data_IF_125458072166
#
_entry.id   IF_125458072166
#
_cell.length_a   1.000
_cell.length_b   1.000
_cell.length_c   1.000
_cell.angle_alpha   90.00
_cell.angle_beta   90.00
_cell.angle_gamma   90.00
#
_symmetry.space_group_name_H-M   'P 1'
#
loop_
_entity.id
_entity.type
_entity.pdbx_description
1 polymer ?
#
# COMPACT_ATOMS: atom_id res chain seq x y z
N UNK A 1 -17.88 24.24 41.55
CA UNK A 1 -17.90 22.96 42.10
C UNK A 1 -16.80 22.33 41.89
N UNK A 2 -15.53 21.85 41.85
CA UNK A 2 -14.72 20.99 41.35
C UNK A 2 -14.84 19.72 41.74
N UNK A 3 -14.85 18.76 40.75
CA UNK A 3 -14.91 17.01 41.27
C UNK A 3 -13.76 16.80 40.69
N UNK A 4 -12.95 16.05 41.88
CA UNK A 4 -11.67 15.73 41.92
C UNK A 4 -12.30 13.86 41.12
N UNK A 5 -11.62 13.54 40.60
CA UNK A 5 -11.84 12.26 39.72
C UNK A 5 -10.50 11.45 40.03
N UNK A 6 -10.66 10.21 41.23
CA UNK A 6 -9.10 9.71 41.70
C UNK A 6 -9.31 8.49 41.04
N UNK A 7 -8.40 8.04 39.98
CA UNK A 7 -8.19 6.88 39.05
C UNK A 7 -7.32 5.70 39.68
N UNK A 8 -8.27 4.73 40.42
CA UNK A 8 -7.19 3.88 40.54
C UNK A 8 -6.49 3.20 39.55
N UNK A 9 -5.21 2.61 39.84
CA UNK A 9 -3.80 1.54 39.20
C UNK A 9 -4.14 0.53 39.56
N UNK A 10 -4.49 0.07 38.13
CA UNK A 10 -4.48 -1.62 38.73
C UNK A 10 -3.45 -2.28 38.20
N UNK A 11 -2.51 -2.77 38.94
CA UNK A 11 -1.24 -3.69 37.86
C UNK A 11 -1.78 -5.03 38.22
N UNK A 12 -1.89 -5.78 36.91
CA UNK A 12 -1.64 -6.93 36.83
C UNK A 12 -0.22 -7.53 36.16
N UNK A 13 0.14 -8.01 36.86
CA UNK A 13 1.71 -9.00 36.44
C UNK A 13 0.85 -10.32 36.21
N UNK A 14 1.92 -10.49 35.08
CA UNK A 14 1.64 -11.57 34.27
C UNK A 14 3.02 -12.34 34.56
N UNK A 15 3.46 -13.21 35.30
CA UNK A 15 4.31 -14.74 35.36
C UNK A 15 4.73 -15.06 33.86
N UNK A 16 6.11 -15.66 33.36
CA UNK A 16 6.74 -15.52 32.79
C UNK A 16 6.64 -17.38 32.91
N UNK A 17 6.07 -18.22 31.90
CA UNK A 17 6.54 -19.57 32.11
C UNK A 17 7.22 -20.02 30.91
N UNK A 18 8.83 -20.52 31.68
CA UNK A 18 9.86 -21.24 30.73
C UNK A 18 9.71 -22.76 30.87
N UNK A 19 9.77 -23.15 29.35
CA UNK A 19 9.60 -24.51 29.22
C UNK A 19 10.70 -24.79 28.37
N UNK A 20 12.33 -25.46 29.20
CA UNK A 20 12.72 -26.03 28.37
C UNK A 20 12.73 -27.37 28.55
N UNK A 21 13.26 -28.14 27.20
CA UNK A 21 14.09 -30.00 27.42
C UNK A 21 14.04 -29.86 25.70
N UNK A 22 14.88 -30.15 25.25
CA UNK A 22 16.08 -31.42 25.87
C UNK A 22 16.59 -32.26 24.10
N UNK A 23 17.33 -32.15 23.71
CA UNK A 23 18.46 -32.91 24.14
C UNK A 23 18.31 -34.35 22.59
N UNK A 24 19.28 -34.53 21.75
CA UNK A 24 19.41 -35.56 20.82
C UNK A 24 20.35 -35.37 19.52
N UNK A 25 21.45 -35.40 19.93
CA UNK A 25 22.77 -36.03 19.37
C UNK A 25 22.81 -36.39 17.90
N UNK A 26 23.92 -36.28 17.20
CA UNK A 26 25.06 -36.33 15.99
C UNK A 26 24.44 -37.43 15.61
N UNK A 27 24.84 -37.65 14.41
CA UNK A 27 25.40 -38.84 14.09
C UNK A 27 26.12 -38.29 12.02
N UNK A 28 27.66 -38.11 12.21
CA UNK A 28 27.94 -37.74 11.13
C UNK A 28 27.68 -38.88 9.76
N UNK A 29 28.05 -38.63 8.99
CA UNK A 29 28.23 -39.90 7.93
C UNK A 29 28.84 -39.13 6.71
N UNK A 30 30.20 -39.65 5.97
CA UNK A 30 30.51 -39.68 4.67
C UNK A 30 30.05 -39.69 3.91
N UNK A 31 30.65 -38.75 2.58
CA UNK A 31 30.17 -38.75 1.25
C UNK A 31 31.16 -40.15 0.98
N UNK A 32 30.85 -40.16 -0.57
CA UNK A 32 31.99 -40.66 -1.80
C UNK A 32 31.47 -39.62 -2.79
N UNK A 33 32.93 -39.62 -3.07
CA UNK A 33 33.37 -38.60 -4.52
C UNK A 33 33.52 -39.97 -5.69
N UNK A 34 32.51 -39.36 -6.48
CA UNK A 34 32.62 -40.46 -7.58
C UNK A 34 32.91 -39.32 -9.04
N UNK A 35 33.54 -39.57 -10.21
CA UNK A 35 34.43 -38.81 -11.37
C UNK A 35 33.40 -38.68 -12.19
N UNK A 36 33.37 -37.28 -12.90
CA UNK A 36 32.56 -37.28 -14.41
C UNK A 36 33.24 -38.10 -15.78
N UNK A 37 32.78 -38.60 -16.36
CA UNK A 37 32.96 -38.86 -18.31
C UNK A 37 32.48 -37.25 -18.30
N UNK A 38 33.30 -36.56 -19.35
CA UNK A 38 33.33 -35.60 -20.36
C UNK A 38 32.48 -36.48 -21.07
N UNK A 39 31.24 -35.61 -22.36
CA UNK A 39 30.70 -35.75 -23.82
C UNK A 39 30.46 -34.62 -24.17
N UNK A 40 31.19 -34.19 -25.06
CA UNK A 40 31.14 -33.20 -25.76
C UNK A 40 30.25 -33.41 -27.09
N UNK A 41 29.78 -32.00 -27.52
CA UNK A 41 29.02 -31.44 -28.67
C UNK A 41 27.67 -31.96 -29.56
N UNK A 42 26.80 -31.05 -29.27
CA UNK A 42 26.55 -30.45 -30.46
C UNK A 42 25.48 -29.24 -29.94
N UNK A 43 25.82 -28.52 -30.95
CA UNK A 43 25.00 -27.24 -31.09
C UNK A 43 24.05 -27.48 -32.11
N UNK A 44 22.81 -27.85 -31.10
CA UNK A 44 21.67 -27.42 -32.65
C UNK A 44 20.91 -26.03 -32.12
N UNK A 45 21.08 -25.27 -32.52
CA UNK A 45 20.08 -24.29 -33.00
C UNK A 45 18.61 -24.17 -33.60
N UNK A 46 18.63 -24.44 -32.17
CA UNK A 46 16.44 -24.51 -32.57
C UNK A 46 15.99 -23.14 -32.44
N UNK A 47 15.50 -22.12 -33.67
CA UNK A 47 14.67 -21.25 -33.11
C UNK A 47 13.62 -21.12 -32.25
N UNK A 48 13.44 -20.42 -31.27
CA UNK A 48 12.67 -20.09 -30.02
C UNK A 48 11.39 -19.43 -30.84
N UNK A 49 10.32 -20.15 -30.98
CA UNK A 49 8.95 -19.80 -31.38
C UNK A 49 8.64 -18.46 -30.93
N UNK A 50 8.54 -17.93 -31.58
CA UNK A 50 8.12 -16.02 -31.25
C UNK A 50 6.88 -16.25 -30.84
N UNK A 51 6.89 -16.03 -29.48
CA UNK A 51 5.30 -15.82 -28.66
C UNK A 51 5.16 -14.09 -29.01
N UNK A 52 4.21 -14.33 -29.68
CA UNK A 52 3.54 -13.24 -30.22
C UNK A 52 2.89 -12.34 -28.58
N UNK A 53 3.70 -11.96 -28.19
CA UNK A 53 3.07 -11.10 -26.93
C UNK A 53 1.60 -10.10 -27.36
N UNK A 54 0.97 -10.58 -27.16
CA UNK A 54 -0.78 -9.88 -27.60
C UNK A 54 -0.31 -9.09 -26.67
N UNK A 55 -0.45 -7.15 -27.39
CA UNK A 55 -0.46 -6.32 -27.16
C UNK A 55 -1.16 -5.77 -25.72
N UNK A 56 -0.51 -5.80 -24.42
CA UNK A 56 -1.38 -4.98 -23.20
C UNK A 56 -1.56 -4.05 -24.11
N UNK A 57 -3.50 -3.74 -23.26
CA UNK A 57 -3.77 -2.50 -23.77
C UNK A 57 -3.51 -1.55 -22.80
N UNK A 58 -2.23 -1.13 -23.37
CA UNK A 58 -1.86 0.35 -22.52
C UNK A 58 -3.62 0.82 -22.42
N UNK A 59 -3.51 0.91 -20.86
CA UNK A 59 -4.68 2.06 -20.20
C UNK A 59 -4.29 3.84 -20.82
N UNK A 60 -4.73 4.04 -21.07
CA UNK A 60 -4.14 5.68 -21.38
C UNK A 60 -4.10 6.30 -19.88
N UNK A 61 -2.90 6.40 -20.20
CA UNK A 61 -2.81 7.54 -18.23
C UNK A 61 -2.80 8.64 -19.00
N UNK A 62 -4.26 9.23 -18.31
CA UNK A 62 -4.44 10.65 -18.76
C UNK A 62 -4.24 11.61 -17.45
N UNK A 63 -3.16 11.18 -17.05
CA UNK A 63 -2.86 11.63 -15.68
C UNK A 63 -3.47 11.79 -14.73
N UNK A 64 -4.61 11.42 -14.36
CA UNK A 64 -5.65 11.33 -13.56
C UNK A 64 -5.64 10.32 -12.61
N UNK A 65 -5.27 9.80 -11.54
CA UNK A 65 -5.71 8.76 -10.71
C UNK A 65 -7.52 8.41 -10.75
N UNK A 66 -8.26 8.05 -11.73
CA UNK A 66 -9.64 7.70 -11.63
C UNK A 66 -9.49 5.81 -11.96
N UNK A 67 -9.69 5.21 -10.93
CA UNK A 67 -9.99 3.70 -10.75
C UNK A 67 -11.32 3.11 -10.49
N UNK A 68 -11.29 2.27 -11.12
CA UNK A 68 -12.66 1.16 -11.22
C UNK A 68 -12.16 -0.08 -10.58
N UNK A 69 -12.47 -1.02 -9.43
CA UNK A 69 -12.56 -2.06 -8.67
C UNK A 69 -13.70 -2.66 -8.68
N UNK A 70 -13.58 -3.55 -8.11
CA UNK A 70 -15.09 -4.48 -7.66
C UNK A 70 -15.52 -4.55 -7.03
N UNK A 71 -15.12 -3.72 -5.81
CA UNK A 71 -15.50 -3.37 -4.20
C UNK A 71 -15.93 -1.76 -4.21
N UNK A 72 -15.11 -0.74 -4.83
CA UNK A 72 -15.23 0.40 -5.17
C UNK A 72 -15.28 1.10 -6.29
N UNK A 73 -15.28 2.14 -6.47
CA UNK A 73 -14.66 3.36 -7.70
C UNK A 73 -14.04 4.83 -6.29
N UNK A 74 -13.07 5.02 -7.06
CA UNK A 74 -12.46 6.36 -6.80
C UNK A 74 -11.95 7.32 -7.85
N UNK A 75 -12.11 8.46 -7.71
CA UNK A 75 -12.00 9.95 -8.66
C UNK A 75 -11.28 10.74 -8.29
N UNK A 76 -10.35 11.01 -8.55
CA UNK A 76 -9.97 12.54 -8.02
C UNK A 76 -10.48 13.78 -7.94
N UNK A 77 -10.26 14.69 -7.47
CA UNK A 77 -10.86 15.88 -7.12
C UNK A 77 -9.84 17.03 -7.06
N UNK A 78 -9.25 17.12 -6.61
CA UNK A 78 -8.04 17.73 -6.10
C UNK A 78 -6.75 17.67 -5.03
N UNK A 79 -5.54 18.27 -5.50
CA UNK A 79 -5.14 18.18 -4.34
C UNK A 79 -4.23 19.48 -3.92
N UNK A 80 -3.70 19.47 -2.54
CA UNK A 80 -3.62 20.72 -1.84
C UNK A 80 -1.94 20.06 -1.08
N UNK A 81 -1.09 21.65 -1.04
CA UNK A 81 -0.05 21.38 0.01
C UNK A 81 -0.26 21.88 0.78
N UNK A 82 0.18 21.39 2.95
CA UNK A 82 0.14 22.00 3.92
C UNK A 82 1.23 21.59 4.73
N UNK A 83 1.23 21.73 5.65
CA UNK A 83 2.17 21.37 6.68
C UNK A 83 1.34 20.13 7.55
N UNK A 84 1.89 18.80 8.49
CA UNK A 84 1.48 17.91 8.71
C UNK A 84 1.71 18.58 10.70
N UNK A 85 1.53 17.31 11.68
CA UNK A 85 1.28 17.64 12.72
C UNK A 85 2.53 17.68 13.05
N UNK A 86 3.51 17.34 13.02
CA UNK A 86 5.15 17.87 13.03
C UNK A 86 5.78 18.70 12.82
N UNK A 87 4.43 19.96 11.71
CA UNK A 87 5.27 20.61 10.50
C UNK A 87 6.16 20.66 9.73
N UNK A 88 6.50 19.45 9.16
CA UNK A 88 5.93 18.53 8.21
C UNK A 88 6.02 18.95 6.65
N UNK A 89 6.62 19.06 5.64
CA UNK A 89 5.53 19.25 4.11
C UNK A 89 4.74 18.13 4.04
N UNK A 90 2.98 18.44 4.32
CA UNK A 90 2.33 16.73 3.30
C UNK A 90 1.74 17.27 2.24
N UNK A 91 0.83 16.19 1.39
CA UNK A 91 0.01 16.05 0.44
C UNK A 91 -1.07 16.19 0.78
N UNK A 92 -2.52 17.09 0.25
CA UNK A 92 -4.01 16.01 0.77
C UNK A 92 -4.27 16.24 -0.58
N UNK A 93 -4.56 14.77 -0.80
CA UNK A 93 -5.14 13.92 -2.08
C UNK A 93 -6.64 13.87 -2.16
N UNK A 94 -7.42 14.60 -2.37
CA UNK A 94 -8.88 14.48 -2.09
C UNK A 94 -9.39 13.38 -3.16
N UNK A 95 -10.37 12.96 -2.91
CA UNK A 95 -11.06 12.16 -4.43
C UNK A 95 -12.26 11.64 -3.61
N UNK A 96 -13.65 11.31 -4.67
CA UNK A 96 -14.61 10.80 -4.47
C UNK A 96 -14.25 9.01 -4.67
N UNK A 97 -14.70 8.50 -2.96
CA UNK A 97 -14.97 7.18 -3.29
C UNK A 97 -16.15 6.71 -3.14
N UNK A 98 -16.81 5.64 -3.98
CA UNK A 98 -18.00 5.40 -4.21
C UNK A 98 -17.38 3.39 -3.59
N UNK A 99 -18.30 3.27 -2.25
CA UNK A 99 -18.55 2.05 -2.21
C UNK A 99 -19.64 1.22 -3.34
N UNK A 100 -18.70 0.06 -4.09
CA UNK A 100 -19.94 -0.72 -4.81
C UNK A 100 -20.02 -2.46 -4.48
N UNK A 101 -19.37 -2.54 -3.63
CA UNK A 101 -19.61 -3.43 -2.43
C UNK A 101 -21.08 -3.75 -1.85
N UNK A 102 -21.20 -5.06 -1.14
CA UNK A 102 -22.24 -5.31 -0.88
C UNK A 102 -22.36 -4.91 0.96
N UNK A 103 -21.00 -4.40 1.35
CA UNK A 103 -21.07 -4.62 2.82
C UNK A 103 -20.48 -2.98 2.88
N UNK A 104 -20.40 -2.67 4.42
CA UNK A 104 -19.78 -1.33 4.66
C UNK A 104 -18.06 -1.33 4.17
N UNK A 105 -17.83 -0.53 3.65
CA UNK A 105 -16.11 -0.30 3.42
C UNK A 105 -15.15 0.91 4.22
N UNK A 106 -14.40 1.10 4.28
CA UNK A 106 -13.89 2.22 4.29
C UNK A 106 -12.58 2.51 3.25
N UNK A 107 -12.20 4.02 2.83
CA UNK A 107 -11.25 3.92 1.50
C UNK A 107 -10.40 3.79 2.13
N UNK A 108 -10.11 3.68 3.30
CA UNK A 108 -8.69 3.36 3.96
C UNK A 108 -8.06 1.71 3.96
N UNK A 109 -9.23 0.75 3.84
CA UNK A 109 -9.51 -0.59 4.05
C UNK A 109 -9.49 -1.09 2.42
N UNK A 110 -9.88 -0.05 1.70
CA UNK A 110 -10.44 -0.65 0.53
C UNK A 110 -9.85 -0.36 -0.65
N UNK A 111 -9.14 0.67 -1.05
CA UNK A 111 -7.98 1.31 -1.84
C UNK A 111 -6.67 0.82 -1.41
N UNK A 112 -5.68 0.78 -2.22
CA UNK A 112 -4.62 0.97 -1.86
C UNK A 112 -3.96 2.22 -2.83
N UNK A 113 -3.82 2.93 -2.13
CA UNK A 113 -3.32 4.88 -2.57
C UNK A 113 -1.79 4.56 -2.28
N UNK A 114 -1.36 5.59 -3.42
CA UNK A 114 0.13 5.07 -2.95
C UNK A 114 0.81 6.74 -3.57
N UNK A 115 1.53 6.94 -3.14
CA UNK A 115 2.49 8.62 -3.18
C UNK A 115 3.67 8.09 -3.20
N UNK A 116 4.70 8.44 -4.46
CA UNK A 116 5.81 8.32 -4.40
C UNK A 116 6.65 9.79 -4.79
N UNK A 117 8.02 9.84 -4.17
CA UNK A 117 8.87 10.63 -4.53
C UNK A 117 10.23 9.35 -5.03
N UNK A 118 11.08 10.84 -5.76
CA UNK A 118 12.19 9.71 -6.28
C UNK A 118 12.02 8.10 -6.66
N UNK A 119 10.82 7.62 -6.35
CA UNK A 119 10.61 6.24 -6.41
C UNK A 119 11.18 5.46 -5.33
N UNK A 120 10.38 6.47 -4.04
CA UNK A 120 10.56 5.78 -2.75
C UNK A 120 8.98 6.39 -2.63
N UNK A 121 8.31 5.44 -1.59
CA UNK A 121 6.88 5.65 -1.30
C UNK A 121 7.08 6.55 0.08
N UNK A 122 6.50 7.51 0.22
CA UNK A 122 6.43 8.47 1.08
C UNK A 122 5.22 7.70 2.22
N UNK A 123 5.27 8.44 3.14
CA UNK A 123 4.28 7.69 4.49
C UNK A 123 3.38 8.41 4.50
N UNK A 124 2.04 7.96 5.07
CA UNK A 124 0.86 8.44 5.52
C UNK A 124 0.77 9.22 6.78
N UNK A 125 0.64 10.62 6.83
CA UNK A 125 0.75 11.23 7.52
C UNK A 125 -0.95 11.70 8.35
N UNK A 126 -0.61 12.67 9.37
CA UNK A 126 -2.25 13.70 9.66
C UNK A 126 -1.76 15.22 9.51
N UNK A 127 -2.66 15.64 9.74
CA UNK A 127 -2.91 17.15 10.19
C UNK A 127 -2.71 17.33 11.93
N UNK A 128 -2.35 18.43 12.47
CA UNK A 128 -2.84 18.99 13.91
C UNK A 128 -4.52 19.10 14.02
N UNK A 129 -5.01 19.04 12.79
CA UNK A 129 -6.59 18.58 13.34
C UNK A 129 -7.10 18.48 11.67
N UNK A 130 -7.86 17.61 11.69
CA UNK A 130 -8.22 16.52 10.29
C UNK A 130 -9.13 17.79 9.88
N UNK A 131 -9.24 17.96 8.94
CA UNK A 131 -10.82 18.48 8.19
C UNK A 131 -11.87 17.04 7.98
N UNK A 132 -13.06 17.29 7.26
CA UNK A 132 -14.31 16.55 7.48
C UNK A 132 -13.63 15.48 6.39
N UNK A 133 -12.86 15.37 5.30
CA UNK A 133 -12.88 14.85 4.52
C UNK A 133 -11.52 13.47 4.89
N UNK A 134 -10.43 14.37 5.53
CA UNK A 134 -9.69 13.35 6.02
C UNK A 134 -10.39 12.29 7.19
N UNK A 135 -11.12 13.02 8.11
CA UNK A 135 -12.07 11.70 8.98
C UNK A 135 -12.51 11.08 8.24
N UNK A 136 -12.90 11.31 7.11
CA UNK A 136 -14.15 10.60 6.76
C UNK A 136 -13.32 9.22 5.68
N UNK A 137 -12.05 9.36 5.88
CA UNK A 137 -11.30 8.09 4.74
C UNK A 137 -11.38 6.71 5.61
N UNK A 138 -11.14 7.39 6.94
CA UNK A 138 -11.55 6.43 7.66
C UNK A 138 -12.67 5.62 8.28
N UNK A 139 -13.74 6.00 7.75
CA UNK A 139 -15.12 6.09 8.19
C UNK A 139 -15.64 4.64 7.10
N UNK A 140 -16.54 3.74 7.81
CA UNK A 140 -17.08 2.73 7.32
C UNK A 140 -18.31 3.48 6.25
N UNK A 141 -18.48 3.92 4.56
CA UNK A 141 -19.55 3.95 4.02
C UNK A 141 -20.27 2.93 3.66
N UNK A 142 -21.37 3.20 3.70
CA UNK A 142 -22.85 2.03 3.32
C UNK A 142 -22.54 1.51 1.73
N UNK A 143 -22.95 0.32 1.56
CA UNK A 143 -23.35 -0.04 0.15
C UNK A 143 -24.01 1.34 -1.06
N UNK A 144 -23.34 1.39 -2.03
CA UNK A 144 -23.79 2.40 -2.93
C UNK A 144 -23.51 4.01 -2.66
N UNK A 145 -22.70 4.26 -1.95
CA UNK A 145 -22.97 5.41 -0.97
C UNK A 145 -21.64 5.85 -1.72
N UNK A 146 -21.33 7.14 -2.24
CA UNK A 146 -20.47 8.17 -2.72
C UNK A 146 -20.30 9.19 -1.92
N UNK A 147 -19.08 9.48 -1.52
CA UNK A 147 -18.41 10.63 -0.41
C UNK A 147 -16.86 11.20 -0.71
N UNK A 148 -16.92 12.31 -0.17
CA UNK A 148 -15.23 13.03 -0.86
C UNK A 148 -14.47 12.74 0.16
N UNK A 149 -12.90 11.92 -0.03
CA UNK A 149 -12.55 11.67 1.30
C UNK A 149 -11.06 12.46 0.61
N UNK A 150 -10.13 12.28 1.69
CA UNK A 150 -8.81 13.03 1.90
C UNK A 150 -7.58 11.65 2.54
N UNK A 151 -6.79 11.38 1.48
CA UNK A 151 -5.28 11.34 2.09
C UNK A 151 -4.34 12.13 2.04
N UNK A 152 -3.88 11.70 3.37
CA UNK A 152 -2.70 12.69 3.98
C UNK A 152 -1.11 12.00 3.88
N UNK A 153 -0.52 12.54 2.72
CA UNK A 153 0.86 11.91 2.70
C UNK A 153 2.00 13.09 2.66
N UNK A 154 3.09 12.51 3.80
CA UNK A 154 3.90 13.27 3.91
C UNK A 154 5.63 13.34 2.68
N UNK A 155 5.89 14.66 2.66
CA UNK A 155 6.55 15.04 1.91
C UNK A 155 7.83 14.73 2.32
N UNK A 156 9.13 14.13 1.65
CA UNK A 156 10.65 14.06 1.69
C UNK A 156 11.22 15.37 1.42
N UNK A 157 10.80 15.39 0.23
CA UNK A 157 11.73 16.98 -0.80
C UNK A 157 10.58 17.79 -1.61
N UNK A 158 11.12 18.30 -1.96
CA UNK A 158 10.35 19.30 -3.52
C UNK A 158 10.26 18.78 -5.24
N UNK A 159 10.60 17.10 -4.84
CA UNK A 159 10.67 15.98 -6.17
C UNK A 159 9.20 16.18 -6.69
N UNK A 160 8.78 15.90 -7.96
CA UNK A 160 7.63 15.80 -8.68
C UNK A 160 7.24 14.24 -8.06
N UNK A 161 6.16 14.26 -7.50
CA UNK A 161 5.14 13.49 -6.59
C UNK A 161 4.66 12.38 -7.93
N UNK A 162 4.48 11.44 -7.32
CA UNK A 162 4.00 10.14 -8.25
C UNK A 162 3.07 9.59 -7.45
N UNK A 163 1.41 9.52 -8.16
CA UNK A 163 0.25 9.08 -7.34
C UNK A 163 -0.15 7.79 -8.17
N UNK A 164 -0.25 6.74 -7.38
CA UNK A 164 -0.81 5.19 -7.85
C UNK A 164 -1.96 4.44 -6.76
N UNK A 165 -2.84 4.11 -7.23
CA UNK A 165 -4.39 3.39 -7.18
C UNK A 165 -3.92 2.16 -7.33
N UNK A 166 -4.04 1.15 -6.90
CA UNK A 166 -4.66 -0.37 -7.02
C UNK A 166 -5.43 -1.00 -5.89
N UNK A 167 -6.53 -1.91 -5.99
CA UNK A 167 -6.97 -2.78 -5.43
C UNK A 167 -6.11 -3.81 -4.88
N UNK A 168 -6.39 -4.55 -3.38
CA UNK A 168 -5.98 -5.54 -3.21
C UNK A 168 -6.33 -6.56 -3.32
N UNK A 169 -6.22 -7.08 -4.75
CA UNK A 169 -6.57 -8.15 -5.74
C UNK A 169 -5.44 -8.44 -6.41
N UNK A 170 -4.77 -7.26 -6.66
CA UNK A 170 -3.97 -7.30 -7.87
C UNK A 170 -2.79 -6.79 -7.23
N UNK A 171 -2.65 -6.36 -6.22
CA UNK A 171 -0.82 -6.31 -5.28
C UNK A 171 -0.08 -5.56 -5.70
N UNK A 172 -0.31 -4.01 -5.77
CA UNK A 172 1.04 -3.71 -6.34
C UNK A 172 1.21 -3.23 -7.65
N UNK A 173 0.14 -3.97 -8.59
CA UNK A 173 0.11 -3.38 -9.99
C UNK A 173 -1.08 -2.25 -10.13
N UNK A 174 -0.57 -1.11 -10.50
CA UNK A 174 -1.30 -0.25 -10.28
C UNK A 174 -2.31 -0.50 -11.38
N UNK A 175 -3.45 0.13 -10.77
CA UNK A 175 -4.75 -0.72 -11.66
C UNK A 175 -5.56 1.78 -11.93
N UNK A 176 -5.60 1.88 -13.21
CA UNK A 176 -5.59 3.15 -13.34
C UNK A 176 -4.90 4.07 -13.81
N UNK A 177 -4.76 5.00 -13.65
CA UNK A 177 -3.97 6.27 -14.37
C UNK A 177 -2.94 6.26 -13.13
N UNK A 178 -1.73 6.10 -13.38
CA UNK A 178 -0.37 7.07 -12.44
C UNK A 178 -0.70 8.50 -12.96
N UNK A 179 -0.92 9.31 -11.64
CA UNK A 179 -0.66 10.77 -12.09
C UNK A 179 0.59 11.20 -11.73
N UNK A 180 0.75 12.18 -12.14
CA UNK A 180 2.20 13.04 -11.64
C UNK A 180 1.65 14.45 -11.09
N UNK A 181 2.55 14.97 -10.28
CA UNK A 181 2.16 16.50 -9.43
C UNK A 181 3.47 16.78 -9.04
N UNK A 182 3.54 18.08 -9.28
CA UNK A 182 4.33 19.06 -9.24
C UNK A 182 4.47 19.83 -8.24
N UNK A 183 5.60 19.96 -7.08
CA UNK A 183 5.39 20.76 -6.18
C UNK A 183 5.82 21.90 -6.18
N UNK A 184 5.18 22.92 -6.06
CA UNK A 184 4.73 24.46 -6.26
C UNK A 184 5.42 25.15 -5.44
#
# INVERSE_FOLDING_TARGET
MKKKITTAMLIAAMSMSIMACGGGKTTETQAPTTEAPAVTETVTTTEAPVTTETPDTESVNNGIVDFEASDCTIKYLKHEFAVDWDGDPCLLYYFTFTNTSDTNESADSTVILQCFQNGIECNMTRLEEDNTEISRFYKNIQPGTSVDVCAVFKLEDNSEITMEASDFITFGTPKGNVQKIVVE
#
